data_IF_470240617439
#
_entry.id   IF_470240617439
#
_cell.length_a   1.000
_cell.length_b   1.000
_cell.length_c   1.000
_cell.angle_alpha   90.00
_cell.angle_beta   90.00
_cell.angle_gamma   90.00
#
_symmetry.space_group_name_H-M   'P 1'
#
loop_
_entity.id
_entity.type
_entity.pdbx_description
1 polymer ?
#
# COMPACT_ATOMS: atom_id res chain seq x y z
N UNK A 1 -19.04 -7.80 -57.11
CA UNK A 1 -17.93 -7.20 -55.95
C UNK A 1 -19.18 -6.55 -54.82
N UNK A 2 -18.75 -6.91 -54.04
CA UNK A 2 -17.50 -6.66 -53.01
C UNK A 2 -17.28 -7.94 -51.80
N UNK A 3 -16.33 -8.06 -51.65
CA UNK A 3 -15.79 -8.79 -50.08
C UNK A 3 -16.26 -10.30 -49.36
N UNK A 4 -15.09 -11.53 -50.12
CA UNK A 4 -14.33 -11.41 -48.51
C UNK A 4 -15.16 -12.19 -47.34
N UNK A 5 -14.97 -13.56 -47.65
CA UNK A 5 -13.84 -14.58 -47.30
C UNK A 5 -13.92 -14.48 -45.74
N UNK A 6 -14.29 -15.51 -44.77
CA UNK A 6 -13.46 -16.26 -43.90
C UNK A 6 -14.66 -17.36 -43.01
N UNK A 7 -14.70 -18.49 -43.57
CA UNK A 7 -13.60 -19.47 -42.68
C UNK A 7 -14.45 -19.28 -41.30
N UNK A 8 -14.88 -20.56 -40.40
CA UNK A 8 -14.65 -21.27 -40.48
C UNK A 8 -15.80 -21.81 -38.97
N UNK A 9 -16.81 -22.75 -39.24
CA UNK A 9 -16.71 -23.87 -38.57
C UNK A 9 -15.79 -24.56 -37.39
N UNK A 10 -16.36 -24.04 -36.05
CA UNK A 10 -17.11 -25.28 -36.17
C UNK A 10 -18.51 -25.31 -34.85
N UNK A 11 -18.74 -26.33 -35.14
CA UNK A 11 -20.64 -26.43 -34.51
C UNK A 11 -20.42 -26.83 -32.91
N UNK A 12 -21.41 -26.75 -32.09
CA UNK A 12 -21.87 -26.98 -30.77
C UNK A 12 -21.77 -28.74 -30.86
N UNK A 13 -20.82 -29.71 -31.11
CA UNK A 13 -20.89 -31.16 -30.58
C UNK A 13 -21.49 -31.67 -28.79
N UNK A 14 -22.49 -32.09 -28.71
CA UNK A 14 -22.88 -33.06 -27.81
C UNK A 14 -22.84 -32.86 -26.51
N UNK A 15 -24.24 -33.18 -25.91
CA UNK A 15 -24.71 -34.07 -24.66
C UNK A 15 -24.13 -33.06 -23.26
N UNK A 16 -25.23 -32.64 -22.63
CA UNK A 16 -25.35 -33.07 -21.10
C UNK A 16 -24.48 -33.75 -20.40
N UNK A 17 -23.83 -33.33 -19.29
CA UNK A 17 -23.24 -33.59 -18.06
C UNK A 17 -23.30 -32.27 -17.04
N UNK A 18 -23.70 -32.03 -16.56
CA UNK A 18 -23.67 -30.72 -15.54
C UNK A 18 -23.75 -29.48 -15.54
N UNK A 19 -24.49 -28.84 -14.71
CA UNK A 19 -24.78 -27.26 -14.20
C UNK A 19 -23.30 -27.18 -13.95
N UNK A 20 -22.10 -27.48 -13.87
CA UNK A 20 -21.06 -27.04 -13.50
C UNK A 20 -19.67 -26.72 -14.57
N UNK A 21 -20.20 -26.80 -15.70
CA UNK A 21 -19.43 -26.09 -16.36
C UNK A 21 -19.44 -24.46 -16.92
N UNK A 22 -20.51 -24.09 -16.20
CA UNK A 22 -20.47 -22.29 -16.14
C UNK A 22 -19.87 -21.77 -15.17
N UNK A 23 -19.23 -22.38 -14.48
CA UNK A 23 -17.75 -21.47 -13.47
C UNK A 23 -16.52 -21.65 -13.73
N UNK A 24 -16.38 -23.15 -14.90
CA UNK A 24 -15.07 -22.99 -15.40
C UNK A 24 -14.33 -21.91 -16.14
N UNK A 25 -15.37 -21.46 -17.21
CA UNK A 25 -14.76 -20.03 -18.32
C UNK A 25 -14.50 -18.95 -17.34
N UNK A 26 -15.26 -18.88 -16.10
CA UNK A 26 -14.82 -17.94 -14.99
C UNK A 26 -13.61 -17.85 -14.48
N UNK A 27 -13.36 -18.75 -13.88
CA UNK A 27 -11.74 -18.64 -12.89
C UNK A 27 -10.41 -19.12 -13.70
N UNK A 28 -10.11 -18.80 -14.77
CA UNK A 28 -9.63 -19.18 -15.71
C UNK A 28 -9.10 -17.70 -16.10
N UNK A 29 -9.65 -16.94 -16.38
CA UNK A 29 -9.37 -15.18 -16.75
C UNK A 29 -9.03 -13.92 -15.12
N UNK A 30 -8.76 -14.70 -14.02
CA UNK A 30 -8.13 -13.27 -13.00
C UNK A 30 -7.19 -13.71 -12.55
N UNK A 31 -6.37 -14.55 -13.07
CA UNK A 31 -5.02 -14.84 -12.58
C UNK A 31 -3.82 -14.24 -13.25
N UNK A 32 -3.87 -13.13 -13.50
CA UNK A 32 -2.69 -11.79 -13.92
C UNK A 32 -2.99 -10.53 -13.11
N UNK A 33 -3.01 -10.32 -11.75
CA UNK A 33 -2.48 -9.45 -10.93
C UNK A 33 -1.59 -9.64 -10.00
N UNK A 34 0.26 -9.89 -10.47
CA UNK A 34 1.39 -9.46 -9.90
C UNK A 34 1.19 -9.22 -8.52
N UNK A 35 1.22 -10.64 -7.70
CA UNK A 35 2.45 -10.66 -6.36
C UNK A 35 2.36 -8.57 -5.59
N UNK A 36 1.43 -8.30 -4.78
CA UNK A 36 1.69 -7.94 -3.66
C UNK A 36 1.33 -8.85 -2.30
N UNK A 37 1.99 -9.82 -2.22
CA UNK A 37 2.17 -11.18 -1.07
C UNK A 37 2.90 -10.43 0.02
N UNK A 38 1.96 -9.43 0.27
CA UNK A 38 1.82 -9.44 1.95
C UNK A 38 0.53 -8.61 2.50
N UNK A 39 -0.28 -9.51 3.49
CA UNK A 39 -1.46 -8.66 3.72
C UNK A 39 -0.72 -7.89 4.76
N UNK A 40 -1.12 -6.49 4.51
CA UNK A 40 -1.17 -6.03 5.54
C UNK A 40 -2.52 -5.69 6.02
N UNK A 41 -2.74 -6.25 7.24
CA UNK A 41 -3.70 -6.55 8.07
C UNK A 41 -4.87 -5.09 7.70
N UNK A 42 -6.22 -5.42 7.54
CA UNK A 42 -7.03 -4.53 6.87
C UNK A 42 -6.93 -3.94 8.34
N UNK A 43 -6.68 -3.77 9.67
CA UNK A 43 -6.89 -2.90 10.72
C UNK A 43 -6.41 -1.41 9.87
N UNK A 44 -7.68 -0.58 10.22
CA UNK A 44 -7.72 0.76 9.46
C UNK A 44 -6.58 1.48 10.76
N UNK A 45 -5.85 1.84 10.05
CA UNK A 45 -4.31 2.38 10.54
C UNK A 45 -4.84 3.81 11.17
N UNK A 46 -4.87 3.79 12.47
CA UNK A 46 -5.64 5.58 13.09
C UNK A 46 -5.17 6.01 12.16
N UNK A 47 -5.32 7.31 11.46
CA UNK A 47 -4.74 8.13 10.62
C UNK A 47 -5.10 9.54 11.83
N UNK A 48 -4.45 8.85 12.71
CA UNK A 48 -4.05 10.32 13.67
C UNK A 48 -3.16 11.19 13.38
N UNK A 49 -3.16 12.78 13.57
CA UNK A 49 -2.51 14.04 13.79
C UNK A 49 -1.65 14.01 14.81
N UNK A 50 -0.50 13.98 15.57
CA UNK A 50 0.35 14.62 16.25
C UNK A 50 0.77 15.83 16.26
N UNK A 51 0.97 16.53 17.18
CA UNK A 51 1.55 17.63 17.31
C UNK A 51 2.68 17.52 17.44
N UNK A 52 4.02 18.66 17.27
CA UNK A 52 5.22 18.60 17.29
C UNK A 52 5.62 18.25 19.14
N UNK A 53 5.00 18.86 20.13
CA UNK A 53 4.80 18.66 21.11
C UNK A 53 4.95 17.09 21.20
N UNK A 54 4.33 16.04 20.83
CA UNK A 54 3.76 14.78 20.87
C UNK A 54 4.77 14.22 20.52
N UNK A 55 5.56 14.76 19.34
CA UNK A 55 6.62 14.05 18.29
C UNK A 55 8.28 14.00 19.32
N UNK A 56 8.21 15.13 20.11
CA UNK A 56 9.12 15.24 21.08
C UNK A 56 8.77 13.93 22.25
N UNK A 57 7.44 14.00 22.40
CA UNK A 57 7.80 13.33 23.73
C UNK A 57 8.18 11.38 23.58
N UNK A 58 7.71 11.44 22.13
CA UNK A 58 7.39 10.10 21.39
C UNK A 58 9.16 9.62 21.00
N UNK A 59 9.29 10.35 20.30
CA UNK A 59 11.05 9.91 19.85
C UNK A 59 12.09 10.56 21.15
N UNK A 60 11.88 11.46 22.18
CA UNK A 60 12.51 11.79 23.24
C UNK A 60 13.70 12.43 22.36
N UNK A 61 13.66 13.35 20.98
CA UNK A 61 14.15 14.17 20.38
C UNK A 61 13.69 15.60 20.77
N UNK A 62 14.86 16.48 20.94
CA UNK A 62 14.65 17.84 20.78
C UNK A 62 14.14 18.27 19.25
N UNK A 63 13.30 19.66 19.90
CA UNK A 63 12.64 20.20 18.29
C UNK A 63 13.65 20.67 17.60
N UNK A 64 14.48 20.84 17.94
CA UNK A 64 16.12 21.30 16.65
C UNK A 64 16.79 20.29 16.13
N UNK A 65 16.68 18.72 16.87
CA UNK A 65 17.47 18.01 16.23
C UNK A 65 16.51 17.46 15.28
N UNK A 66 14.79 17.20 15.53
CA UNK A 66 13.70 17.33 14.58
C UNK A 66 13.57 17.39 13.14
N UNK A 67 14.21 19.03 13.51
CA UNK A 67 14.14 20.14 12.29
C UNK A 67 15.48 19.62 11.00
N UNK A 68 16.28 19.58 12.08
CA UNK A 68 17.51 18.87 11.50
C UNK A 68 17.49 17.81 10.69
N UNK A 69 16.65 16.49 11.18
CA UNK A 69 16.12 15.45 10.66
C UNK A 69 15.31 16.07 9.26
N UNK A 70 14.41 16.98 9.44
CA UNK A 70 13.27 17.10 8.54
C UNK A 70 14.28 17.69 7.47
N UNK A 71 15.31 18.12 7.51
CA UNK A 71 16.40 18.83 6.81
C UNK A 71 16.91 17.84 5.82
N UNK A 72 17.36 17.05 6.30
CA UNK A 72 18.00 15.71 6.22
C UNK A 72 17.17 15.01 4.91
N UNK A 73 15.74 14.89 5.15
CA UNK A 73 14.82 14.07 4.81
C UNK A 73 14.88 12.70 5.54
N UNK A 74 15.73 12.71 6.49
CA UNK A 74 15.44 11.52 7.39
C UNK A 74 14.38 11.07 8.58
N UNK A 75 13.34 12.03 8.80
CA UNK A 75 12.17 12.35 9.54
C UNK A 75 10.79 12.18 7.84
N UNK A 76 9.53 11.85 8.71
CA UNK A 76 8.71 11.83 8.14
C UNK A 76 8.22 13.81 7.79
N UNK A 77 7.46 14.22 6.85
CA UNK A 77 7.72 15.68 6.33
C UNK A 77 6.50 15.78 7.25
N UNK A 78 6.26 17.41 8.08
CA UNK A 78 5.57 17.73 8.25
C UNK A 78 4.12 18.30 7.53
N UNK A 79 2.75 18.01 8.37
CA UNK A 79 1.56 18.35 7.10
C UNK A 79 1.27 19.29 7.53
N UNK A 80 0.96 20.70 6.86
CA UNK A 80 0.29 22.10 7.69
C UNK A 80 -0.96 21.46 7.26
N UNK A 81 -1.72 21.83 8.47
CA UNK A 81 -2.86 21.76 8.83
C UNK A 81 -3.69 22.54 8.70
N UNK A 82 -2.98 23.74 9.10
CA UNK A 82 -3.19 25.32 8.86
C UNK A 82 -1.96 26.36 8.44
N UNK A 83 -2.31 27.39 7.83
CA UNK A 83 -1.34 28.40 7.96
C UNK A 83 0.20 28.38 9.35
N UNK A 84 -0.34 28.46 10.22
CA UNK A 84 0.67 28.28 11.51
C UNK A 84 0.59 27.00 11.95
N UNK A 85 -0.09 25.78 11.81
CA UNK A 85 0.04 24.20 12.09
C UNK A 85 0.60 23.38 11.53
N UNK A 86 1.54 22.76 12.34
CA UNK A 86 2.18 21.90 11.21
C UNK A 86 1.50 20.61 13.01
N UNK A 87 1.46 19.83 11.98
CA UNK A 87 1.32 18.13 12.15
C UNK A 87 2.00 17.24 11.46
N UNK A 88 2.29 15.81 12.04
CA UNK A 88 2.94 14.74 11.78
C UNK A 88 1.55 13.68 11.23
N UNK A 89 1.86 12.09 10.70
CA UNK A 89 0.84 11.65 10.63
C UNK A 89 1.77 10.56 12.16
N UNK A 90 0.99 10.12 12.90
CA UNK A 90 1.29 9.13 14.31
C UNK A 90 2.17 7.62 13.36
N UNK A 91 1.72 7.01 12.89
CA UNK A 91 2.24 6.15 11.74
C UNK A 91 3.57 5.96 11.23
N UNK A 92 3.76 7.07 10.79
CA UNK A 92 4.94 7.69 10.29
C UNK A 92 5.98 7.26 10.73
N UNK A 93 5.69 8.14 12.06
CA UNK A 93 6.35 8.54 13.32
C UNK A 93 6.92 7.23 13.80
N UNK A 94 6.12 6.39 13.99
CA UNK A 94 6.12 4.82 14.27
C UNK A 94 7.30 4.11 13.46
N UNK A 95 6.42 4.31 12.24
CA UNK A 95 7.55 3.45 11.05
C UNK A 95 9.03 4.22 11.30
N UNK A 96 9.20 5.11 11.18
CA UNK A 96 10.96 5.90 11.32
C UNK A 96 11.33 5.14 12.50
N UNK A 97 10.73 5.17 13.97
CA UNK A 97 11.19 5.08 14.76
C UNK A 97 11.56 2.94 15.03
N UNK A 98 10.66 2.26 14.26
CA UNK A 98 11.10 0.80 13.96
C UNK A 98 12.09 0.79 13.06
N UNK A 99 12.21 1.72 11.95
CA UNK A 99 13.56 1.55 10.95
C UNK A 99 14.94 2.11 11.35
N UNK A 100 14.79 3.58 12.63
CA UNK A 100 15.75 3.50 13.86
C UNK A 100 16.24 2.53 14.51
N UNK A 101 15.08 1.58 15.06
CA UNK A 101 16.08 0.29 16.03
C UNK A 101 16.37 -0.43 14.79
N UNK A 102 15.86 -0.75 13.72
CA UNK A 102 16.21 -2.20 12.71
C UNK A 102 17.60 -1.29 12.57
N UNK A 103 18.20 -0.15 12.16
CA UNK A 103 19.49 0.11 11.80
C UNK A 103 20.57 0.17 12.70
N UNK A 104 19.87 0.58 13.85
CA UNK A 104 20.55 0.47 15.15
C UNK A 104 21.10 -0.74 15.36
N UNK A 105 20.16 -1.73 15.99
CA UNK A 105 20.41 -3.02 15.95
C UNK A 105 21.06 -4.20 14.52
N UNK A 106 21.31 -3.60 13.49
CA UNK A 106 21.41 -4.45 12.41
C UNK A 106 22.93 -4.03 12.38
N UNK A 107 23.45 -3.23 12.60
CA UNK A 107 25.20 -2.98 12.67
C UNK A 107 25.69 -3.37 13.31
N UNK A 108 25.62 -4.84 13.66
CA UNK A 108 26.90 -5.75 14.63
C UNK A 108 27.09 -6.92 13.78
#
# INVERSE_FOLDING_TARGET
MTGCRLASLYPKTVLLKQHHLLIATYHEALDMKDQTEKCPSNEPVPLRFIRMREVTKKTGLCKSSIYDLINKKDFPQPIHLSARTVAFIESEVEAWMVDRISASRNNK
#
